data_IF_254338982239
#
_entry.id   IF_254338982239
#
_cell.length_a   1.000
_cell.length_b   1.000
_cell.length_c   1.000
_cell.angle_alpha   90.00
_cell.angle_beta   90.00
_cell.angle_gamma   90.00
#
_symmetry.space_group_name_H-M   'P 1'
#
loop_
_entity.id
_entity.type
_entity.pdbx_description
1 polymer ?
#
# COMPACT_ATOMS: atom_id res chain seq x y z
N UNK A 1 -10.52 27.59 -2.96
CA UNK A 1 -9.66 26.54 -2.72
C UNK A 1 -9.98 25.47 -1.82
N UNK A 2 -10.42 24.25 -2.18
CA UNK A 2 -10.57 23.21 -1.62
C UNK A 2 -9.61 23.02 -0.72
N UNK A 3 -9.35 22.75 0.18
CA UNK A 3 -8.26 22.15 1.41
C UNK A 3 -8.54 20.63 1.04
N UNK A 4 -8.45 19.65 0.21
CA UNK A 4 -8.17 18.20 0.19
C UNK A 4 -7.17 17.90 1.03
N UNK A 5 -7.46 18.10 2.85
CA UNK A 5 -6.83 17.66 3.39
C UNK A 5 -6.37 15.24 3.65
N UNK A 6 -5.34 15.14 3.84
CA UNK A 6 -5.28 13.84 3.33
C UNK A 6 -5.52 13.07 4.54
N UNK A 7 -6.46 11.96 4.28
CA UNK A 7 -7.07 10.85 5.23
C UNK A 7 -6.68 9.90 5.77
N UNK A 8 -6.53 9.54 7.10
CA UNK A 8 -5.58 8.93 7.32
C UNK A 8 -6.93 7.75 8.59
N UNK A 9 -7.07 6.68 7.87
CA UNK A 9 -8.17 5.70 8.98
C UNK A 9 -7.71 4.59 8.66
N UNK A 10 -8.05 3.75 9.86
CA UNK A 10 -8.35 2.64 10.23
C UNK A 10 -8.66 1.25 9.14
N UNK A 11 -7.81 0.55 8.66
CA UNK A 11 -8.64 -0.62 7.90
C UNK A 11 -8.18 -2.02 8.74
N UNK A 12 -9.15 -2.78 7.88
CA UNK A 12 -8.73 -4.24 7.97
C UNK A 12 -8.37 -4.99 6.49
N UNK A 13 -6.85 -5.55 6.80
CA UNK A 13 -6.05 -6.14 5.83
C UNK A 13 -6.23 -7.11 5.98
N UNK A 14 -6.73 -8.42 4.86
CA UNK A 14 -6.60 -9.57 5.17
C UNK A 14 -5.49 -10.49 3.86
N UNK A 15 -4.99 -11.43 3.87
CA UNK A 15 -3.80 -11.83 2.94
C UNK A 15 -4.99 -13.20 2.60
N UNK A 16 -4.47 -13.82 1.20
CA UNK A 16 -5.07 -15.16 1.20
C UNK A 16 -5.31 -16.23 1.28
N UNK A 17 -4.06 -16.28 2.64
CA UNK A 17 -4.09 -17.62 3.39
C UNK A 17 -5.01 -16.85 4.72
N UNK A 18 -6.00 -16.11 4.44
CA UNK A 18 -6.87 -16.02 5.70
C UNK A 18 -6.80 -14.79 7.00
N UNK A 19 -5.17 -14.88 6.91
CA UNK A 19 -4.58 -14.16 8.14
C UNK A 19 -5.10 -12.73 8.01
N UNK A 20 -5.28 -11.63 9.20
CA UNK A 20 -5.98 -10.77 9.42
C UNK A 20 -5.40 -9.65 10.04
N UNK A 21 -4.85 -8.16 9.94
CA UNK A 21 -4.47 -7.32 11.02
C UNK A 21 -5.57 -5.76 10.75
N UNK A 22 -5.51 -5.44 11.70
CA UNK A 22 -5.80 -3.71 11.67
C UNK A 22 -4.75 -2.85 11.12
N UNK A 23 -4.83 -2.09 10.46
CA UNK A 23 -3.39 -1.55 10.02
C UNK A 23 -3.93 0.37 10.12
N UNK A 24 -3.83 1.12 9.67
CA UNK A 24 -4.23 2.57 9.43
C UNK A 24 -3.39 2.94 7.92
N UNK A 25 -4.47 3.38 7.04
CA UNK A 25 -4.28 3.72 5.33
C UNK A 25 -4.06 5.33 5.12
N UNK A 26 -2.90 5.71 4.74
CA UNK A 26 -3.14 6.80 4.01
C UNK A 26 -4.14 7.19 2.63
N UNK A 27 -5.22 8.23 2.81
CA UNK A 27 -6.22 8.11 1.39
C UNK A 27 -5.89 8.98 1.01
N UNK A 28 -4.84 8.74 -0.46
CA UNK A 28 -4.08 9.65 -1.18
C UNK A 28 -4.82 9.62 -2.41
N UNK A 29 -5.80 10.76 -2.59
CA UNK A 29 -6.21 10.34 -4.68
C UNK A 29 -5.25 10.57 -5.26
N UNK A 30 -3.90 11.10 -5.30
CA UNK A 30 -3.10 11.26 -6.48
C UNK A 30 -2.50 9.85 -6.79
N UNK A 31 -2.29 8.90 -5.81
CA UNK A 31 -1.48 7.78 -5.96
C UNK A 31 -2.64 7.07 -7.05
N UNK A 32 -1.92 6.21 -8.22
CA UNK A 32 -2.76 5.13 -9.45
C UNK A 32 -2.11 3.47 -8.22
N UNK A 33 -1.87 3.61 -7.08
CA UNK A 33 -1.27 2.16 -6.45
C UNK A 33 -1.22 2.41 -5.21
N UNK A 34 -1.29 1.78 -4.33
CA UNK A 34 -2.09 1.68 -2.92
C UNK A 34 0.08 0.54 -2.39
N UNK A 35 0.15 1.47 -1.89
CA UNK A 35 2.23 0.65 -1.30
C UNK A 35 1.50 0.62 0.10
N UNK A 36 2.36 -0.62 0.84
CA UNK A 36 2.16 -0.82 1.84
C UNK A 36 3.54 -1.09 2.50
N UNK A 37 4.02 -1.03 3.79
CA UNK A 37 5.29 -1.19 5.04
C UNK A 37 5.57 -2.94 4.43
N UNK A 38 6.43 -3.32 4.41
CA UNK A 38 7.04 -4.96 4.11
C UNK A 38 6.83 -5.74 5.34
N UNK A 39 6.56 -4.97 6.75
CA UNK A 39 6.37 -5.69 7.49
C UNK A 39 4.77 -6.20 7.63
N UNK A 40 4.14 -5.45 6.98
CA UNK A 40 2.87 -5.84 6.99
C UNK A 40 2.70 -7.35 5.97
N UNK A 41 3.31 -7.65 4.96
CA UNK A 41 3.48 -8.78 4.37
C UNK A 41 4.05 -9.90 5.80
N UNK A 42 5.21 -9.56 6.36
CA UNK A 42 5.76 -10.26 7.20
C UNK A 42 4.70 -10.58 8.72
N UNK A 43 3.62 -9.86 8.71
CA UNK A 43 2.52 -10.02 9.55
C UNK A 43 1.79 -11.21 8.93
N UNK A 44 0.97 -10.72 7.94
CA UNK A 44 0.22 -11.21 6.99
C UNK A 44 0.56 -13.15 6.51
N UNK A 45 2.16 -13.27 6.78
CA UNK A 45 2.49 -13.92 5.92
C UNK A 45 2.53 -14.99 4.80
N UNK A 46 2.28 -13.84 3.58
CA UNK A 46 1.32 -13.88 2.30
C UNK A 46 2.48 -14.23 1.44
N UNK A 47 2.48 -15.00 0.64
CA UNK A 47 3.60 -15.02 -0.49
C UNK A 47 3.32 -13.21 -1.79
N UNK A 48 4.54 -13.05 -2.24
CA UNK A 48 4.55 -11.88 -3.24
C UNK A 48 5.76 -11.96 -4.28
N UNK A 49 5.53 -11.23 -5.03
CA UNK A 49 6.10 -11.75 -6.75
C UNK A 49 7.02 -10.22 -6.57
N UNK A 50 8.39 -10.40 -7.21
CA UNK A 50 9.29 -9.40 -7.28
C UNK A 50 8.34 -8.42 -8.56
N UNK A 51 8.56 -7.50 -8.92
CA UNK A 51 8.32 -6.56 -9.86
C UNK A 51 8.69 -5.11 -9.98
N UNK A 52 9.13 -4.84 -11.11
CA UNK A 52 9.77 -3.58 -11.38
C UNK A 52 8.62 -2.05 -11.75
N UNK A 53 8.80 -1.24 -10.84
CA UNK A 53 7.56 -0.16 -10.93
C UNK A 53 8.28 1.15 -11.29
N UNK A 54 7.42 2.19 -11.31
CA UNK A 54 8.06 3.16 -11.75
C UNK A 54 7.54 4.55 -11.23
N UNK A 55 8.04 5.17 -9.42
CA UNK A 55 6.96 5.93 -8.37
C UNK A 55 7.91 7.27 -9.09
N UNK A 56 6.65 7.77 -8.97
CA UNK A 56 6.75 9.66 -8.81
C UNK A 56 6.80 10.10 -7.23
N UNK A 57 7.33 11.09 -6.45
CA UNK A 57 6.66 11.75 -5.24
C UNK A 57 7.27 12.81 -5.63
N UNK A 58 6.51 14.44 -4.52
CA UNK A 58 6.53 15.17 -4.24
C UNK A 58 7.77 16.04 -4.69
N UNK A 59 8.74 15.34 -4.08
CA UNK A 59 10.08 16.08 -4.33
C UNK A 59 11.09 14.95 -5.17
N UNK A 60 11.01 14.05 -6.10
CA UNK A 60 11.29 13.57 -6.68
C UNK A 60 10.99 12.45 -8.40
N UNK A 61 10.92 13.37 -9.35
CA UNK A 61 9.83 12.63 -10.11
C UNK A 61 11.00 11.15 -10.95
N UNK A 62 10.29 10.31 -10.96
CA UNK A 62 10.33 9.02 -11.94
C UNK A 62 11.77 8.27 -11.75
N UNK A 63 11.77 7.08 -10.62
CA UNK A 63 12.83 6.42 -10.50
C UNK A 63 12.47 4.87 -10.99
N UNK A 64 13.07 4.21 -12.04
CA UNK A 64 12.76 3.02 -11.40
C UNK A 64 13.23 2.03 -10.51
N UNK A 65 12.32 1.48 -9.88
CA UNK A 65 12.29 0.82 -8.34
C UNK A 65 11.69 -0.91 -8.90
N UNK A 66 12.35 -0.96 -7.69
CA UNK A 66 12.11 -2.96 -7.71
C UNK A 66 11.76 -2.99 -6.35
N UNK A 67 10.38 -4.07 -6.33
CA UNK A 67 9.46 -3.92 -5.30
C UNK A 67 8.81 -5.62 -5.02
N UNK A 68 7.85 -5.94 -4.29
CA UNK A 68 7.08 -6.74 -4.10
C UNK A 68 5.59 -6.57 -4.31
N UNK A 69 4.96 -7.39 -5.24
CA UNK A 69 3.67 -7.12 -5.55
C UNK A 69 2.61 -7.92 -4.53
N UNK A 70 1.89 -7.72 -4.07
CA UNK A 70 1.09 -8.71 -3.64
C UNK A 70 -0.57 -8.46 -3.21
N UNK A 71 -1.55 -9.68 -3.46
CA UNK A 71 -2.52 -9.00 -3.24
C UNK A 71 -3.07 -9.30 -1.96
N UNK A 72 -3.84 -8.07 -1.95
CA UNK A 72 -4.41 -7.51 -0.31
C UNK A 72 -5.82 -7.90 -0.25
N UNK A 73 -6.68 -8.01 0.49
CA UNK A 73 -8.33 -7.98 0.23
C UNK A 73 -8.17 -6.72 1.51
N UNK A 74 -8.86 -5.32 0.98
CA UNK A 74 -8.72 -4.45 2.21
C UNK A 74 -10.09 -3.74 2.27
N UNK A 75 -10.74 -3.76 3.53
CA UNK A 75 -12.03 -3.05 4.02
C UNK A 75 -11.81 -1.86 4.65
N UNK A 76 -12.34 -0.75 5.26
CA UNK A 76 -12.67 0.19 6.43
C UNK A 76 -13.16 -0.60 7.38
#
# INVERSE_FOLDING_TARGET
MVKNCLGIVPVFVKGENGKSCQTYALLDDGSDKTLCDERLLKNLNVASKPVKFQMSTVNSSENQLYGQEVDLHVQP
#
